data_IF_158254255637
#
_entry.id   IF_158254255637
#
_cell.length_a   1.000
_cell.length_b   1.000
_cell.length_c   1.000
_cell.angle_alpha   90.00
_cell.angle_beta   90.00
_cell.angle_gamma   90.00
#
_symmetry.space_group_name_H-M   'P 1'
#
loop_
_entity.id
_entity.type
_entity.pdbx_description
1 polymer ?
#
# COMPACT_ATOMS: atom_id res chain seq x y z
N UNK A 1 17.73 -6.74 13.11
CA UNK A 1 16.66 -7.94 12.78
C UNK A 1 17.03 -8.39 11.31
N UNK A 2 16.55 -9.18 10.79
CA UNK A 2 17.31 -9.93 9.35
C UNK A 2 15.96 -9.21 8.30
N UNK A 3 16.48 -8.82 7.14
CA UNK A 3 15.81 -7.86 6.65
C UNK A 3 15.17 -9.33 5.67
N UNK A 4 14.39 -9.26 5.30
CA UNK A 4 13.59 -10.37 4.65
C UNK A 4 13.58 -9.70 3.04
N UNK A 5 13.40 -8.60 3.01
CA UNK A 5 13.09 -7.98 1.37
C UNK A 5 14.36 -6.75 1.41
N UNK A 6 15.32 -6.75 0.71
CA UNK A 6 16.21 -5.58 0.41
C UNK A 6 16.79 -5.24 -1.22
N UNK A 7 16.37 -4.04 -1.07
CA UNK A 7 16.39 -3.59 -2.84
C UNK A 7 17.29 -2.13 -2.50
N UNK A 8 18.49 -2.23 -3.28
CA UNK A 8 19.24 -1.34 -3.42
C UNK A 8 19.60 -0.91 -5.05
N UNK A 9 19.28 0.52 -5.22
CA UNK A 9 19.71 1.62 -6.24
C UNK A 9 18.88 0.60 -7.43
N UNK A 10 17.40 0.04 -6.91
CA UNK A 10 16.60 -1.11 -7.89
C UNK A 10 15.89 -0.21 -9.36
N UNK A 11 16.58 -0.37 -10.30
CA UNK A 11 16.32 0.30 -11.40
C UNK A 11 15.21 -0.55 -12.69
N UNK A 12 14.18 -0.05 -12.89
CA UNK A 12 13.37 -0.66 -14.45
C UNK A 12 13.59 0.52 -15.17
N UNK A 13 13.38 0.42 -16.34
CA UNK A 13 13.23 1.02 -17.71
C UNK A 13 12.78 -0.49 -18.69
N UNK A 14 11.98 0.49 -19.24
CA UNK A 14 11.15 -0.05 -21.13
C UNK A 14 10.74 1.13 -21.69
N UNK A 15 11.86 1.08 -23.07
CA UNK A 15 12.44 1.84 -23.53
C UNK A 15 12.89 3.25 -23.00
N UNK A 16 11.70 4.30 -23.29
CA UNK A 16 12.33 5.42 -23.11
C UNK A 16 11.35 5.98 -21.21
N UNK A 17 10.87 5.00 -20.75
CA UNK A 17 10.01 5.01 -19.55
C UNK A 17 11.30 4.19 -18.45
N UNK A 18 11.44 5.22 -17.61
CA UNK A 18 11.64 4.72 -15.87
C UNK A 18 10.47 4.55 -15.25
N UNK A 19 10.43 3.10 -14.98
CA UNK A 19 8.90 2.99 -14.35
C UNK A 19 9.33 3.07 -12.59
N UNK A 20 10.49 2.31 -12.83
CA UNK A 20 11.18 2.65 -11.56
C UNK A 20 12.83 2.89 -11.66
N UNK A 21 12.93 3.97 -10.12
CA UNK A 21 14.21 4.54 -10.51
C UNK A 21 15.05 4.91 -9.12
N UNK A 22 15.70 4.07 -9.35
CA UNK A 22 16.85 4.07 -7.80
C UNK A 22 16.28 3.87 -6.53
N UNK A 23 15.55 2.69 -6.54
CA UNK A 23 14.68 2.31 -5.67
C UNK A 23 16.06 1.84 -4.38
N UNK A 24 15.44 2.41 -3.11
CA UNK A 24 16.15 1.63 -1.76
C UNK A 24 15.10 1.24 -1.16
N UNK A 25 14.87 0.13 -0.43
CA UNK A 25 13.93 -0.11 0.65
C UNK A 25 14.55 -1.71 1.03
N UNK A 26 14.27 -2.02 2.94
CA UNK A 26 14.14 -2.72 3.17
C UNK A 26 13.10 -3.10 4.10
N UNK A 27 12.84 -4.31 4.62
CA UNK A 27 11.56 -4.48 4.70
C UNK A 27 11.88 -5.88 6.14
N UNK A 28 12.00 -5.95 7.40
CA UNK A 28 12.23 -6.77 8.51
C UNK A 28 11.31 -7.40 8.17
N UNK A 29 11.74 -8.63 8.93
CA UNK A 29 10.72 -9.94 9.46
C UNK A 29 10.00 -9.56 10.10
N UNK A 30 8.41 -9.85 10.24
CA UNK A 30 7.15 -9.70 10.85
C UNK A 30 6.73 -8.38 10.37
N UNK A 31 7.27 -8.01 9.41
CA UNK A 31 6.68 -6.38 9.24
C UNK A 31 5.74 -6.23 7.90
N UNK A 32 4.36 -5.84 8.23
CA UNK A 32 3.57 -4.83 7.04
C UNK A 32 4.61 -3.82 6.88
N UNK A 33 4.98 -3.64 5.47
CA UNK A 33 5.26 -2.70 4.59
C UNK A 33 4.11 -2.27 3.45
N UNK A 34 3.96 -1.10 3.69
CA UNK A 34 2.84 -0.67 2.43
C UNK A 34 3.91 0.42 2.14
N UNK A 35 3.55 0.21 -0.07
CA UNK A 35 3.95 1.01 -0.78
C UNK A 35 2.76 1.60 -1.51
N UNK A 36 3.16 2.88 -0.82
CA UNK A 36 1.73 3.73 -1.62
C UNK A 36 2.49 4.70 -2.49
N UNK A 37 1.38 5.04 -3.54
CA UNK A 37 1.23 6.37 -4.61
C UNK A 37 0.02 6.35 -5.53
N UNK A 38 0.12 7.29 -6.48
CA UNK A 38 -1.19 6.92 -7.25
C UNK A 38 -0.69 5.98 -8.88
N UNK A 39 -1.96 5.82 -9.05
CA UNK A 39 -1.53 4.91 -10.72
C UNK A 39 -0.56 5.29 -11.43
N UNK A 40 0.17 4.56 -11.90
CA UNK A 40 1.50 4.78 -12.57
C UNK A 40 3.03 5.17 -11.80
N UNK A 41 2.63 5.15 -10.15
CA UNK A 41 3.92 5.55 -9.63
C UNK A 41 4.69 4.60 -9.68
N UNK A 42 4.60 2.95 -10.50
CA UNK A 42 5.85 2.26 -10.53
C UNK A 42 5.88 1.39 -9.33
N UNK A 43 4.20 0.95 -8.38
CA UNK A 43 4.42 0.28 -7.33
C UNK A 43 4.11 -0.85 -7.92
N UNK A 44 3.21 -1.59 -8.26
CA UNK A 44 3.09 -2.79 -9.49
C UNK A 44 4.18 -3.02 -9.98
N UNK A 45 5.27 -2.32 -10.80
CA UNK A 45 6.69 -2.68 -11.49
C UNK A 45 7.35 -3.19 -10.39
N UNK A 46 7.40 -2.65 -8.96
CA UNK A 46 8.54 -2.56 -7.68
C UNK A 46 8.12 -3.72 -7.49
N UNK A 47 6.69 -4.24 -7.27
CA UNK A 47 6.45 -5.98 -6.96
C UNK A 47 6.74 -6.56 -7.84
N UNK A 48 6.73 -6.74 -8.70
CA UNK A 48 7.04 -7.52 -10.18
C UNK A 48 8.83 -8.01 -9.87
N UNK A 49 9.70 -6.78 -9.70
CA UNK A 49 10.73 -6.63 -9.65
C UNK A 49 11.27 -7.87 -8.44
N UNK A 50 10.58 -6.90 -7.20
CA UNK A 50 10.76 -8.01 -6.08
C UNK A 50 10.27 -9.40 -6.08
N UNK A 51 9.35 -9.92 -6.56
CA UNK A 51 8.96 -11.34 -6.74
C UNK A 51 9.74 -12.04 -8.19
N UNK A 52 10.90 -11.29 -8.39
CA UNK A 52 11.55 -12.06 -9.75
C UNK A 52 10.66 -12.50 -11.09
N UNK A 53 9.74 -11.59 -11.22
CA UNK A 53 8.56 -11.53 -12.33
C UNK A 53 9.48 -10.99 -13.73
N UNK A 54 10.26 -9.69 -13.48
CA UNK A 54 10.50 -8.89 -14.11
C UNK A 54 11.91 -8.23 -13.70
N UNK A 55 13.32 -8.95 -14.58
CA UNK A 55 14.71 -8.60 -14.19
C UNK A 55 14.57 -7.02 -13.94
N UNK A 56 15.76 -6.80 -12.77
CA UNK A 56 16.16 -5.42 -12.70
C UNK A 56 16.79 -4.91 -14.09
N UNK A 57 16.91 -3.59 -14.39
CA UNK A 57 17.92 -2.90 -15.32
C UNK A 57 19.04 -2.17 -14.80
N UNK A 58 18.76 -2.30 -13.64
CA UNK A 58 19.96 -1.55 -12.82
C UNK A 58 19.86 -2.00 -11.64
N UNK A 59 20.70 -1.79 -10.60
CA UNK A 59 20.87 -2.47 -9.10
C UNK A 59 20.22 -3.56 -8.63
N UNK A 60 19.98 -4.11 -7.60
CA UNK A 60 19.95 -5.59 -7.13
C UNK A 60 18.61 -5.16 -6.08
N UNK A 61 17.79 -6.76 -5.87
CA UNK A 61 17.10 -6.81 -5.14
C UNK A 61 17.50 -8.46 -4.60
N UNK A 62 17.28 -8.79 -2.84
CA UNK A 62 17.72 -9.44 -2.26
C UNK A 62 16.05 -9.74 -1.55
N UNK A 63 15.46 -11.26 -1.55
CA UNK A 63 14.41 -11.64 -0.87
C UNK A 63 14.19 -12.52 -0.63
N UNK A 64 14.18 -13.13 0.92
CA UNK A 64 14.00 -14.22 1.56
C UNK A 64 15.84 -14.68 2.00
N UNK A 65 16.48 -13.32 1.51
CA UNK A 65 18.63 -13.97 1.31
C UNK A 65 18.84 -14.44 -0.16
N UNK A 66 18.18 -14.45 -1.21
CA UNK A 66 17.96 -14.46 -2.53
C UNK A 66 17.77 -13.94 -3.38
N UNK A 67 19.15 -13.53 -4.53
CA UNK A 67 18.86 -12.36 -5.23
C UNK A 67 18.12 -12.48 -6.16
N UNK A 68 17.23 -11.79 -6.61
CA UNK A 68 15.92 -11.87 -7.71
C UNK A 68 15.51 -12.06 -8.89
N UNK A 69 17.28 -12.06 -9.55
CA UNK A 69 17.50 -11.65 -10.78
C UNK A 69 18.11 -13.63 -10.97
N UNK A 70 19.35 -13.60 -10.18
CA UNK A 70 19.63 -15.27 -10.00
C UNK A 70 19.09 -16.37 -9.79
N UNK A 71 18.55 -16.22 -8.75
CA UNK A 71 18.02 -16.92 -7.80
C UNK A 71 16.13 -17.02 -7.70
N UNK A 72 15.59 -16.74 -8.79
CA UNK A 72 14.30 -16.57 -8.87
C UNK A 72 13.75 -17.90 -8.21
N UNK A 73 13.93 -18.91 -8.81
CA UNK A 73 13.32 -20.02 -8.57
C UNK A 73 13.20 -20.31 -6.23
N UNK A 74 14.24 -19.86 -5.94
CA UNK A 74 14.21 -20.11 -4.64
C UNK A 74 13.68 -18.82 -4.11
N UNK A 75 13.62 -17.58 -4.65
CA UNK A 75 12.85 -16.15 -4.51
C UNK A 75 11.23 -17.43 -4.43
N UNK A 76 10.73 -17.43 -5.25
CA UNK A 76 9.38 -18.36 -5.56
C UNK A 76 8.99 -19.18 -4.67
N UNK A 77 9.92 -19.92 -4.36
CA UNK A 77 9.47 -21.10 -3.39
C UNK A 77 9.28 -20.37 -1.91
N UNK A 78 9.68 -19.54 -1.76
CA UNK A 78 9.56 -18.96 -0.17
C UNK A 78 8.57 -17.66 -0.07
N UNK A 79 8.05 -16.92 -0.95
CA UNK A 79 7.20 -15.52 -1.57
C UNK A 79 5.87 -16.19 -1.37
N UNK A 80 4.77 -15.40 -1.48
CA UNK A 80 3.88 -15.94 -1.98
C UNK A 80 3.16 -14.25 -2.99
N UNK A 81 2.45 -14.50 -3.99
CA UNK A 81 2.54 -12.75 -4.83
C UNK A 81 0.81 -13.68 -5.04
N UNK A 82 0.05 -12.40 -4.41
CA UNK A 82 -1.70 -11.86 -4.93
C UNK A 82 -1.41 -10.74 -5.79
N UNK A 83 -1.49 -10.74 -7.32
CA UNK A 83 -1.84 -9.89 -8.04
C UNK A 83 -2.68 -9.11 -8.53
N UNK A 84 -2.96 -8.01 -8.30
CA UNK A 84 -4.81 -7.06 -8.56
C UNK A 84 -5.70 -8.06 -8.86
N UNK A 85 -5.20 -8.46 -10.18
CA UNK A 85 -5.93 -9.47 -10.77
C UNK A 85 -5.73 -11.14 -10.58
N UNK A 86 -6.22 -11.48 -9.44
CA UNK A 86 -5.86 -12.79 -8.87
C UNK A 86 -6.69 -13.73 -9.96
N UNK A 87 -5.93 -15.00 -10.17
CA UNK A 87 -6.17 -15.68 -11.17
C UNK A 87 -7.29 -16.69 -10.32
N UNK A 88 -8.46 -16.86 -9.75
CA UNK A 88 -9.32 -17.35 -9.33
C UNK A 88 -10.49 -18.53 -10.75
N UNK A 89 -10.46 -19.40 -10.90
CA UNK A 89 -11.40 -20.02 -11.18
C UNK A 89 -12.83 -20.25 -11.04
N UNK A 90 -13.17 -19.30 -11.68
CA UNK A 90 -14.68 -18.34 -11.31
C UNK A 90 -15.91 -20.29 -11.81
N UNK A 91 -15.77 -21.29 -12.40
CA UNK A 91 -16.86 -21.89 -12.53
C UNK A 91 -16.35 -23.34 -11.09
N UNK A 92 -15.64 -23.42 -10.79
CA UNK A 92 -14.89 -23.89 -9.46
C UNK A 92 -15.30 -23.20 -8.06
N UNK A 93 -15.65 -24.59 -6.97
CA UNK A 93 -15.70 -23.96 -5.54
C UNK A 93 -14.77 -23.15 -5.07
N UNK A 94 -15.12 -22.91 -3.98
CA UNK A 94 -13.95 -22.26 -2.91
C UNK A 94 -12.79 -23.35 -2.90
N UNK A 95 -13.32 -24.82 -2.39
CA UNK A 95 -12.54 -26.06 -1.85
C UNK A 95 -11.96 -26.28 -3.36
N UNK A 96 -12.13 -26.42 -4.29
CA UNK A 96 -11.83 -27.05 -5.92
C UNK A 96 -10.63 -25.75 -6.18
N UNK A 97 -10.83 -24.48 -5.82
CA UNK A 97 -10.03 -23.54 -6.22
C UNK A 97 -8.69 -23.92 -5.38
N UNK A 98 -8.76 -23.97 -3.75
CA UNK A 98 -7.92 -23.92 -2.90
C UNK A 98 -6.98 -25.64 -3.24
N UNK A 99 -7.93 -26.80 -3.34
CA UNK A 99 -7.46 -27.93 -4.06
C UNK A 99 -6.59 -27.42 -5.22
N UNK A 100 -6.65 -26.96 -5.95
CA UNK A 100 -5.92 -26.68 -7.59
C UNK A 100 -4.88 -26.14 -7.16
N UNK A 101 -4.61 -25.16 -6.33
CA UNK A 101 -3.45 -24.08 -6.03
C UNK A 101 -2.59 -25.20 -4.95
N UNK A 102 -3.04 -25.83 -4.27
CA UNK A 102 -2.40 -27.29 -3.07
C UNK A 102 -1.37 -27.86 -3.92
N UNK A 103 -2.15 -28.23 -5.31
CA UNK A 103 -1.51 -29.17 -5.70
C UNK A 103 -0.44 -28.78 -6.59
N UNK A 104 -0.84 -27.25 -7.19
CA UNK A 104 0.37 -26.64 -7.98
C UNK A 104 1.93 -27.12 -7.38
N UNK A 105 1.49 -26.48 -5.64
CA UNK A 105 2.60 -26.51 -4.72
C UNK A 105 3.10 -28.35 -4.32
N UNK A 106 2.62 -29.03 -4.56
CA UNK A 106 2.64 -30.36 -4.42
C UNK A 106 2.34 -30.69 -3.62
N UNK A 107 0.96 -29.74 -2.69
CA UNK A 107 0.86 -30.08 -1.16
C UNK A 107 -0.32 -30.73 -1.25
N UNK A 108 -0.41 -32.29 -0.81
CA UNK A 108 -1.47 -33.02 -0.65
C UNK A 108 -2.02 -33.88 0.15
N UNK A 109 -2.89 -34.93 0.35
CA UNK A 109 -3.37 -35.33 1.74
C UNK A 109 -3.84 -34.66 2.74
N UNK A 110 -3.50 -34.96 3.61
CA UNK A 110 -3.87 -34.83 4.85
C UNK A 110 -3.21 -33.57 5.35
N UNK A 111 -1.93 -32.76 4.70
CA UNK A 111 -1.65 -31.59 5.06
C UNK A 111 -2.28 -30.90 4.35
N UNK A 112 -2.46 -31.39 3.14
CA UNK A 112 -3.49 -30.25 2.24
C UNK A 112 -4.71 -29.99 3.34
N UNK A 113 -5.51 -30.85 3.36
CA UNK A 113 -6.94 -31.03 4.61
C UNK A 113 -6.82 -29.69 5.60
N UNK A 114 -5.67 -30.42 6.44
CA UNK A 114 -5.21 -29.89 7.72
C UNK A 114 -5.22 -28.12 7.05
N UNK A 115 -4.12 -27.91 6.33
CA UNK A 115 -3.94 -26.47 5.76
C UNK A 115 -5.31 -25.37 5.34
N UNK A 116 -5.66 -26.54 4.60
CA UNK A 116 -7.55 -25.76 3.97
C UNK A 116 -8.18 -25.26 5.17
N UNK A 117 -8.43 -26.30 6.33
CA UNK A 117 -9.49 -25.90 6.88
C UNK A 117 -9.08 -24.95 7.77
N UNK A 118 -7.50 -24.90 8.13
CA UNK A 118 -7.03 -23.84 9.03
C UNK A 118 -7.04 -22.52 8.62
N UNK A 119 -7.32 -22.73 6.79
CA UNK A 119 -7.27 -21.06 5.94
C UNK A 119 -8.77 -20.85 5.83
N UNK A 120 -9.58 -21.38 5.80
CA UNK A 120 -11.30 -21.47 5.92
C UNK A 120 -11.43 -20.75 7.18
N UNK A 121 -10.93 -21.49 8.57
CA UNK A 121 -11.78 -20.71 9.62
C UNK A 121 -11.07 -19.43 9.78
N UNK A 122 -9.82 -18.81 9.54
CA UNK A 122 -8.93 -17.96 9.62
C UNK A 122 -9.96 -17.02 9.13
N UNK A 123 -10.12 -17.06 7.68
CA UNK A 123 -10.94 -16.49 6.47
C UNK A 123 -12.54 -16.43 7.09
N UNK A 124 -12.74 -16.97 7.83
CA UNK A 124 -14.59 -17.75 7.98
C UNK A 124 -15.48 -17.64 6.75
N UNK A 125 -14.34 -18.78 5.68
CA UNK A 125 -14.76 -18.85 4.43
C UNK A 125 -15.71 -20.58 4.67
N UNK A 126 -15.47 -21.40 6.41
CA UNK A 126 -16.30 -22.55 6.08
C UNK A 126 -17.37 -22.52 5.63
N UNK A 127 -18.21 -21.61 5.53
CA UNK A 127 -19.79 -22.15 5.25
C UNK A 127 -19.88 -21.57 3.66
N UNK A 128 -18.53 -21.28 2.84
CA UNK A 128 -18.67 -20.83 1.95
C UNK A 128 -17.77 -22.61 0.86
N UNK A 129 -17.59 -23.64 1.57
CA UNK A 129 -16.59 -23.88 1.20
C UNK A 129 -16.64 -24.53 -0.45
N UNK A 130 -18.21 -24.92 -1.12
CA UNK A 130 -19.10 -25.36 -1.50
C UNK A 130 -19.67 -24.37 -2.55
N UNK A 131 -19.51 -22.95 -2.34
CA UNK A 131 -19.97 -21.82 -3.20
C UNK A 131 -18.85 -22.17 -4.32
N UNK A 132 -19.27 -21.99 -5.84
CA UNK A 132 -18.79 -21.51 -6.69
C UNK A 132 -18.15 -19.82 -6.60
N UNK A 133 -16.70 -19.86 -6.96
CA UNK A 133 -15.93 -18.45 -7.13
C UNK A 133 -16.58 -17.42 -7.51
N UNK A 134 -16.94 -17.80 -8.49
CA UNK A 134 -17.79 -16.53 -9.69
C UNK A 134 -19.12 -15.86 -8.76
N UNK A 135 -19.83 -16.82 -8.15
CA UNK A 135 -20.67 -16.51 -6.92
C UNK A 135 -20.35 -15.80 -5.37
N UNK A 136 -18.93 -15.59 -5.48
CA UNK A 136 -18.75 -14.80 -4.64
C UNK A 136 -18.77 -13.32 -4.33
N UNK A 137 -18.42 -12.45 -2.76
CA UNK A 137 -18.69 -10.91 -3.10
C UNK A 137 -17.23 -10.86 -3.78
N UNK A 138 -16.92 -9.45 -4.01
CA UNK A 138 -15.58 -9.26 -3.90
C UNK A 138 -14.55 -9.49 -2.95
N UNK A 139 -15.23 -8.80 -1.76
CA UNK A 139 -14.06 -9.00 -0.33
C UNK A 139 -14.07 -10.89 0.14
N UNK A 140 -15.26 -11.64 -0.77
CA UNK A 140 -14.79 -13.04 -0.85
C UNK A 140 -14.22 -13.58 -1.63
N UNK A 141 -14.26 -12.99 -2.65
CA UNK A 141 -13.02 -13.38 -3.64
C UNK A 141 -11.40 -13.04 -2.67
N UNK A 142 -10.92 -12.02 -2.63
CA UNK A 142 -10.19 -11.47 -2.19
C UNK A 142 -9.36 -12.26 -0.93
N UNK A 143 -10.52 -12.78 -0.08
CA UNK A 143 -10.21 -13.71 1.03
C UNK A 143 -9.59 -15.26 0.16
N UNK A 144 -10.57 -15.61 -0.96
CA UNK A 144 -10.30 -16.78 -1.63
C UNK A 144 -8.30 -17.10 -1.79
N UNK A 145 -8.04 -16.06 -2.34
CA UNK A 145 -7.15 -15.25 -3.35
C UNK A 145 -5.88 -15.22 -2.53
N UNK A 146 -6.63 -15.00 -1.28
CA UNK A 146 -5.15 -14.56 -0.04
C UNK A 146 -5.07 -16.43 0.39
N UNK A 147 -6.21 -17.01 0.77
CA UNK A 147 -6.10 -18.55 0.99
C UNK A 147 -5.05 -19.33 -0.13
N UNK A 148 -5.18 -18.80 -1.10
CA UNK A 148 -4.58 -19.42 -2.06
C UNK A 148 -3.26 -19.49 -2.41
N UNK A 149 -2.26 -18.31 -2.08
CA UNK A 149 -1.59 -17.85 -2.04
C UNK A 149 -0.86 -18.15 -0.74
N UNK A 150 -1.61 -18.24 0.22
CA UNK A 150 -1.21 -18.95 1.29
C UNK A 150 -0.69 -20.52 1.72
N UNK A 151 -0.98 -20.93 1.34
CA UNK A 151 -1.21 -22.85 0.77
C UNK A 151 0.84 -22.90 0.69
N UNK A 152 1.28 -22.58 0.67
CA UNK A 152 2.55 -23.13 0.36
C UNK A 152 3.54 -22.42 1.38
N UNK A 153 2.84 -22.27 2.41
CA UNK A 153 3.16 -21.66 3.57
C UNK A 153 4.43 -20.35 3.10
N UNK A 154 4.35 -19.14 2.64
CA UNK A 154 5.37 -18.50 1.99
C UNK A 154 5.97 -17.46 3.34
N UNK A 155 7.34 -17.23 3.36
CA UNK A 155 7.86 -16.34 4.41
C UNK A 155 7.19 -14.80 4.24
N UNK A 156 7.17 -14.37 3.08
CA UNK A 156 6.86 -13.32 3.09
C UNK A 156 5.60 -13.09 1.30
N UNK A 157 4.69 -12.10 2.00
CA UNK A 157 3.51 -12.23 0.90
C UNK A 157 3.29 -10.96 0.51
N UNK A 158 3.36 -10.44 -0.74
CA UNK A 158 3.30 -9.70 -1.45
C UNK A 158 1.64 -9.58 -2.39
N UNK A 159 1.46 -8.46 -2.10
CA UNK A 159 -0.05 -8.02 -2.24
C UNK A 159 0.03 -6.64 -3.30
N UNK A 160 -0.45 -6.87 -4.34
CA UNK A 160 -0.80 -5.56 -5.51
C UNK A 160 -2.27 -5.43 -4.80
N UNK A 161 -2.34 -4.23 -4.73
CA UNK A 161 -4.09 -3.69 -4.40
C UNK A 161 -4.60 -4.25 -4.01
N UNK A 162 -4.39 -5.35 -2.92
CA UNK A 162 -5.95 -6.28 -2.59
C UNK A 162 -7.42 -5.70 -2.22
N UNK A 163 -7.27 -4.95 -2.29
CA UNK A 163 -8.32 -4.16 -1.16
C UNK A 163 -8.98 -3.53 -2.56
N UNK A 164 -8.47 -3.08 -3.58
CA UNK A 164 -9.65 -2.14 -4.49
C UNK A 164 -10.45 -2.93 -5.30
N UNK A 165 -11.48 -1.89 -5.14
CA UNK A 165 -12.75 -2.10 -5.23
C UNK A 165 -13.82 -2.98 -4.60
N UNK A 166 -13.37 -2.89 -2.72
CA UNK A 166 -13.96 -4.12 -1.76
C UNK A 166 -14.77 -2.84 -0.95
N UNK A 167 -15.69 -3.39 -0.80
CA UNK A 167 -16.29 -2.53 0.45
C UNK A 167 -15.59 -2.20 1.64
N UNK A 168 -15.75 -1.18 2.75
CA UNK A 168 -15.01 -1.15 3.81
C UNK A 168 -15.01 -1.94 5.11
N UNK A 169 -16.05 -2.63 4.57
CA UNK A 169 -16.33 -3.70 5.82
C UNK A 169 -15.06 -4.99 5.46
N UNK A 170 -15.55 -5.07 4.02
CA UNK A 170 -14.69 -6.57 4.39
C UNK A 170 -13.07 -6.26 3.77
N UNK A 171 -12.95 -4.66 3.89
CA UNK A 171 -11.50 -4.27 3.81
C UNK A 171 -10.62 -4.24 5.19
N UNK A 172 -11.74 -4.10 6.17
CA UNK A 172 -11.21 -4.10 7.52
C UNK A 172 -11.23 -5.45 7.99
N UNK A 173 -11.68 -5.87 7.83
CA UNK A 173 -11.67 -8.03 7.57
C UNK A 173 -10.75 -8.37 6.97
N UNK A 174 -10.27 -7.72 5.88
CA UNK A 174 -8.84 -8.49 4.95
C UNK A 174 -7.79 -8.04 5.85
N UNK A 175 -7.69 -6.70 6.23
CA UNK A 175 -6.54 -6.04 7.33
C UNK A 175 -6.30 -6.83 8.57
N UNK A 176 -7.43 -7.59 9.36
CA UNK A 176 -7.59 -8.07 10.46
C UNK A 176 -7.03 -9.81 9.92
N UNK A 177 -7.37 -10.23 9.15
CA UNK A 177 -6.90 -11.59 8.80
C UNK A 177 -5.14 -11.22 8.30
N UNK A 178 -4.23 -9.77 7.73
CA UNK A 178 -3.09 -9.71 7.64
C UNK A 178 -2.30 -10.03 9.12
N UNK A 179 -3.14 -9.15 10.26
CA UNK A 179 -2.53 -8.65 11.15
C UNK A 179 -2.54 -9.96 11.77
N UNK A 180 -3.02 -11.04 11.86
CA UNK A 180 -3.27 -12.40 12.28
C UNK A 180 -1.98 -13.17 11.91
N UNK A 181 -1.76 -13.17 10.53
CA UNK A 181 -0.49 -13.96 9.85
C UNK A 181 0.85 -12.97 10.49
N UNK A 182 0.69 -12.04 10.11
CA UNK A 182 2.14 -11.21 10.92
C UNK A 182 2.38 -11.20 12.17
N UNK A 183 1.44 -11.60 13.15
CA UNK A 183 1.95 -12.58 14.57
C UNK A 183 1.75 -13.54 14.54
N UNK A 184 2.34 -14.53 13.11
CA UNK A 184 2.85 -15.63 13.06
C UNK A 184 4.05 -15.94 12.59
N UNK A 185 5.01 -14.36 12.07
CA UNK A 185 6.29 -14.54 11.66
C UNK A 185 5.76 -14.17 10.66
N UNK A 186 5.05 -14.25 9.29
CA UNK A 186 4.80 -13.79 7.87
C UNK A 186 4.97 -12.06 7.99
N UNK A 187 5.58 -12.12 6.70
CA UNK A 187 6.36 -10.42 6.39
C UNK A 187 5.26 -10.25 4.91
N UNK A 188 4.39 -8.73 5.54
CA UNK A 188 4.02 -8.71 4.36
C UNK A 188 4.70 -7.14 3.50
N UNK A 189 4.66 -7.42 1.90
CA UNK A 189 4.83 -6.04 1.36
C UNK A 189 3.66 -6.02 0.56
N UNK A 190 2.49 -5.06 0.62
CA UNK A 190 1.53 -4.50 0.57
C UNK A 190 1.24 -3.39 -0.55
N UNK A 191 1.08 -3.16 -1.98
CA UNK A 191 0.64 -1.87 -2.23
C UNK A 191 -0.77 -1.38 -2.56
N UNK A 192 -0.90 0.07 -2.42
CA UNK A 192 -1.94 0.37 -2.18
C UNK A 192 -2.01 1.61 -2.71
N UNK A 193 -3.17 2.60 -3.19
CA UNK A 193 -3.60 3.85 -3.83
C UNK A 193 -4.10 4.62 -2.46
N UNK A 194 -4.83 3.59 -1.63
CA UNK A 194 -5.42 4.44 -0.35
C UNK A 194 -4.42 4.46 0.82
N UNK A 195 -4.49 5.96 1.30
CA UNK A 195 -3.70 6.43 2.57
C UNK A 195 -4.42 5.85 3.81
N UNK A 196 -5.81 5.59 4.02
CA UNK A 196 -6.03 5.19 5.06
C UNK A 196 -5.93 3.70 5.43
N UNK A 197 -5.24 3.14 4.04
CA UNK A 197 -4.96 1.65 4.58
C UNK A 197 -3.79 1.52 4.69
N UNK A 198 -2.88 2.32 4.39
CA UNK A 198 -1.60 2.38 4.86
C UNK A 198 -1.15 2.96 5.44
N UNK A 199 -2.15 4.08 6.64
CA UNK A 199 -2.20 4.12 8.00
C UNK A 199 -1.88 2.90 9.11
N UNK A 200 -2.23 1.54 8.54
CA UNK A 200 -2.37 0.27 9.21
C UNK A 200 -1.33 -0.56 8.73
N UNK A 201 0.14 -0.25 8.36
CA UNK A 201 1.57 -0.70 7.94
C UNK A 201 2.20 -0.05 9.41
N UNK A 202 2.92 -1.45 8.96
CA UNK A 202 4.27 -0.70 10.13
C UNK A 202 4.87 1.00 10.03
N UNK A 203 5.34 0.53 8.31
CA UNK A 203 6.23 1.60 7.56
C UNK A 203 5.58 1.52 6.22
N UNK A 204 5.44 2.99 6.19
CA UNK A 204 5.05 3.20 4.18
C UNK A 204 6.04 4.36 3.90
N UNK A 205 6.25 3.80 2.45
CA UNK A 205 6.82 4.29 1.74
C UNK A 205 6.18 4.76 0.64
N UNK A 206 6.40 6.17 0.65
CA UNK A 206 5.91 6.81 -0.44
C UNK A 206 6.67 7.16 -2.13
N UNK A 207 5.84 6.95 -3.28
CA UNK A 207 6.39 6.35 -4.65
C UNK A 207 5.33 7.23 -5.16
N UNK A 208 5.92 8.14 -6.07
CA UNK A 208 6.15 8.91 -7.01
C UNK A 208 6.77 8.98 -8.27
N UNK A 209 6.19 8.80 -9.38
CA UNK A 209 7.06 8.95 -10.69
C UNK A 209 8.21 8.28 -10.84
N UNK A 210 8.12 6.40 -10.34
CA UNK A 210 8.99 5.70 -9.98
C UNK A 210 9.96 5.62 -8.57
N UNK A 211 10.18 6.92 -8.12
CA UNK A 211 11.33 7.04 -6.94
C UNK A 211 9.96 7.12 -5.80
N UNK A 212 11.11 6.26 -4.82
CA UNK A 212 10.30 6.55 -3.17
C UNK A 212 10.95 8.09 -2.74
N UNK A 213 9.84 8.57 -2.47
CA UNK A 213 10.02 10.36 -2.19
C UNK A 213 10.35 10.07 -0.71
N UNK A 214 9.48 9.06 0.12
CA UNK A 214 9.92 9.35 1.98
C UNK A 214 9.63 8.14 2.33
N UNK A 215 10.39 7.08 3.18
CA UNK A 215 9.94 5.82 3.84
C UNK A 215 10.31 6.17 5.51
N UNK A 216 8.65 5.98 6.71
CA UNK A 216 9.08 5.81 7.56
C UNK A 216 7.32 5.21 8.54
N UNK A 217 7.65 5.19 9.79
CA UNK A 217 6.23 4.95 10.04
C UNK A 217 5.37 6.04 9.99
N UNK A 218 4.29 5.65 9.95
CA UNK A 218 2.95 6.79 9.42
C UNK A 218 3.01 7.34 10.79
N UNK A 219 3.31 7.23 12.13
CA UNK A 219 3.45 8.35 12.95
C UNK A 219 4.63 9.44 12.80
N UNK A 220 5.50 8.62 12.62
CA UNK A 220 6.83 9.54 12.18
C UNK A 220 6.28 10.76 10.84
N UNK A 221 6.26 10.20 9.59
CA UNK A 221 5.88 10.70 8.25
C UNK A 221 4.45 12.00 8.55
N UNK A 222 3.86 11.83 9.64
CA UNK A 222 2.53 12.78 10.03
C UNK A 222 3.35 13.94 10.76
N UNK A 223 4.38 13.25 11.56
CA UNK A 223 4.80 14.33 12.34
C UNK A 223 5.87 15.14 11.57
N UNK A 224 7.04 14.56 10.67
CA UNK A 224 8.11 14.71 9.96
C UNK A 224 7.44 16.04 9.05
N UNK A 225 5.88 16.50 8.87
CA UNK A 225 5.42 17.43 7.96
C UNK A 225 6.17 18.81 8.53
N UNK A 226 6.75 19.55 7.97
CA UNK A 226 7.67 21.09 8.48
C UNK A 226 6.29 22.14 8.50
N UNK A 227 5.03 21.74 7.79
CA UNK A 227 4.05 22.78 7.61
C UNK A 227 2.94 22.78 8.57
N UNK A 228 2.46 23.70 8.82
CA UNK A 228 1.49 24.02 9.68
C UNK A 228 0.07 23.59 9.81
N UNK A 229 -0.51 22.46 10.06
CA UNK A 229 -1.89 22.06 9.30
C UNK A 229 -3.27 22.40 9.55
N UNK A 230 -4.42 23.11 9.52
CA UNK A 230 -5.55 23.66 10.09
C UNK A 230 -6.60 22.72 9.34
N UNK A 231 -7.37 22.76 10.51
CA UNK A 231 -8.72 22.69 9.73
C UNK A 231 -9.17 23.79 9.98
N UNK A 232 -10.32 24.41 8.42
CA UNK A 232 -10.77 25.91 8.53
C UNK A 232 -12.08 25.52 8.39
N UNK A 233 -12.94 26.21 8.40
CA UNK A 233 -14.15 25.93 8.14
C UNK A 233 -15.24 27.15 8.26
N UNK A 234 -15.57 27.52 6.53
CA UNK A 234 -16.09 28.76 6.41
C UNK A 234 -17.53 28.77 6.04
N UNK A 235 -18.26 30.07 5.80
CA UNK A 235 -19.62 29.87 5.31
C UNK A 235 -19.71 29.77 3.44
N UNK A 236 -18.18 29.97 3.09
CA UNK A 236 -18.52 30.51 1.69
C UNK A 236 -17.34 29.65 1.53
N UNK A 237 -16.71 28.13 1.31
CA UNK A 237 -15.56 27.50 1.21
C UNK A 237 -14.85 27.69 0.07
N UNK A 238 -15.35 27.83 -1.53
CA UNK A 238 -15.33 27.99 -2.46
C UNK A 238 -14.20 29.42 -2.50
N UNK A 239 -14.75 30.57 -2.09
CA UNK A 239 -14.45 31.69 -2.42
C UNK A 239 -13.41 32.02 -1.39
N UNK A 240 -13.35 31.69 0.34
CA UNK A 240 -12.32 31.46 1.09
C UNK A 240 -11.24 30.91 0.61
N UNK A 241 -11.30 29.33 -0.19
CA UNK A 241 -10.30 28.84 -0.62
C UNK A 241 -9.56 29.95 -1.73
N UNK A 242 -10.22 30.01 -2.92
CA UNK A 242 -9.50 30.95 -3.63
C UNK A 242 -8.81 31.95 -3.44
N UNK A 243 -9.32 32.88 -2.28
CA UNK A 243 -8.20 34.07 -1.12
C UNK A 243 -7.46 33.53 -0.72
N UNK A 244 -7.41 32.81 -0.37
CA UNK A 244 -6.55 32.11 0.81
C UNK A 244 -5.09 31.95 -0.04
N UNK A 245 -5.34 30.51 -0.79
CA UNK A 245 -4.29 30.02 -2.07
C UNK A 245 -3.49 31.20 -3.06
N UNK A 246 -4.20 33.06 -2.53
CA UNK A 246 -3.00 33.89 -3.23
C UNK A 246 -2.31 34.38 -2.36
N UNK A 247 -2.35 34.37 -0.75
CA UNK A 247 -1.96 34.73 0.44
C UNK A 247 -0.71 34.42 0.18
N UNK A 248 0.75 35.17 0.39
CA UNK A 248 1.88 34.58 1.07
C UNK A 248 1.74 33.89 2.30
N UNK A 249 2.79 32.72 1.86
CA UNK A 249 3.17 31.55 3.22
C UNK A 249 1.86 30.52 3.67
N UNK A 250 0.72 30.56 2.73
CA UNK A 250 -0.17 29.64 2.08
C UNK A 250 0.08 28.42 1.32
N UNK A 251 0.75 27.61 1.51
CA UNK A 251 1.42 26.62 0.51
C UNK A 251 -0.45 25.56 -0.13
N UNK A 252 -0.95 25.14 0.53
CA UNK A 252 -2.43 25.05 -0.20
C UNK A 252 -3.75 25.32 0.96
N UNK A 253 -4.76 24.52 0.03
CA UNK A 253 -5.88 24.81 0.84
C UNK A 253 -6.95 23.78 0.23
N UNK A 254 -7.02 22.40 0.93
CA UNK A 254 -7.68 21.50 0.41
C UNK A 254 -8.83 20.98 0.57
N UNK A 255 -9.65 21.20 -0.09
CA UNK A 255 -11.76 20.60 0.41
C UNK A 255 -11.40 19.41 1.66
N UNK A 256 -12.17 18.96 2.66
CA UNK A 256 -11.97 18.08 3.16
C UNK A 256 -13.64 18.04 3.46
N UNK A 257 -14.45 17.02 2.82
CA UNK A 257 -16.19 17.16 3.16
C UNK A 257 -16.99 18.64 3.37
N UNK A 258 -16.90 19.03 4.16
CA UNK A 258 -17.82 20.35 4.61
C UNK A 258 -16.74 21.30 5.02
N UNK A 259 -15.48 20.89 5.16
CA UNK A 259 -14.19 21.86 6.04
C UNK A 259 -13.29 21.72 4.41
N UNK A 260 -12.39 22.58 5.65
CA UNK A 260 -11.19 22.47 4.31
C UNK A 260 -9.84 21.98 5.01
N UNK A 261 -8.62 22.04 4.95
CA UNK A 261 -7.47 21.48 5.15
C UNK A 261 -6.46 22.78 4.53
N UNK A 262 -5.82 23.27 5.54
CA UNK A 262 -5.08 24.72 5.04
C UNK A 262 -3.38 24.48 5.93
N UNK A 263 -2.97 24.52 5.12
CA UNK A 263 -1.62 24.31 4.89
C UNK A 263 -0.48 25.38 5.04
N UNK A 264 0.31 25.68 6.08
CA UNK A 264 0.98 27.24 6.16
C UNK A 264 2.61 26.74 6.07
N UNK A 265 3.06 27.59 5.84
CA UNK A 265 4.64 27.61 5.84
C UNK A 265 4.67 28.65 7.34
N UNK A 266 5.45 27.77 8.57
CA UNK A 266 5.73 27.96 9.46
C UNK A 266 6.47 29.44 9.22
N UNK A 267 6.10 30.76 10.16
CA UNK A 267 7.22 32.21 10.29
C UNK A 267 6.70 32.84 9.11
N UNK A 268 6.17 32.52 8.09
CA UNK A 268 5.60 33.57 6.49
C UNK A 268 4.32 34.09 7.12
N UNK A 269 2.79 33.30 8.19
CA UNK A 269 1.97 33.43 8.12
C UNK A 269 1.20 32.67 9.21
N UNK A 270 0.21 33.46 9.90
CA UNK A 270 -0.72 32.47 10.65
C UNK A 270 -2.34 32.78 10.24
N UNK A 271 -2.99 31.51 10.58
CA UNK A 271 -4.25 31.59 10.90
C UNK A 271 -4.91 32.87 11.06
N UNK A 272 -4.60 33.64 12.12
CA UNK A 272 -5.16 34.82 12.57
C UNK A 272 -5.30 36.04 11.37
N UNK A 273 -3.70 36.31 10.94
CA UNK A 273 -3.89 37.13 9.69
C UNK A 273 -4.52 37.14 8.69
N UNK A 274 -4.48 35.75 8.51
CA UNK A 274 -5.60 35.20 7.04
C UNK A 274 -7.26 35.69 7.77
N UNK A 275 -7.82 35.47 8.39
CA UNK A 275 -8.66 36.07 9.12
C UNK A 275 -9.15 37.44 8.46
N UNK A 276 -8.28 38.78 8.43
CA UNK A 276 -8.33 39.69 8.46
C UNK A 276 -8.74 39.62 6.37
N UNK A 277 -8.07 38.54 5.90
CA UNK A 277 -9.00 38.65 4.23
C UNK A 277 -9.86 37.97 4.20
N UNK A 278 -10.57 36.50 4.80
CA UNK A 278 -11.54 36.35 5.01
C UNK A 278 -12.10 35.75 6.10
N UNK A 279 -13.49 35.48 6.60
CA UNK A 279 -13.81 34.96 7.96
C UNK A 279 -13.78 33.31 7.24
N UNK A 280 -12.90 33.06 8.67
CA UNK A 280 -13.33 31.23 8.71
C UNK A 280 -12.93 30.93 10.24
N UNK A 281 -13.46 29.80 10.77
CA UNK A 281 -13.23 29.43 12.10
C UNK A 281 -12.31 28.13 11.68
N UNK A 282 -11.10 28.10 12.43
CA UNK A 282 -9.93 27.06 12.14
C UNK A 282 -9.51 26.55 14.12
N UNK A 283 -9.27 25.48 13.82
CA UNK A 283 -8.18 24.39 14.40
C UNK A 283 -6.76 24.24 14.20
N UNK A 284 -5.80 23.95 14.95
CA UNK A 284 -5.07 23.33 14.39
C UNK A 284 -5.03 21.66 14.76
N UNK A 285 -4.35 20.81 13.33
CA UNK A 285 -4.68 19.44 13.77
C UNK A 285 -3.29 18.95 13.19
N UNK A 286 -3.25 17.13 13.40
CA UNK A 286 -2.32 16.37 12.99
C UNK A 286 -2.81 16.22 11.99
N UNK A 287 -1.48 16.27 10.51
CA UNK A 287 -1.72 16.34 8.88
C UNK A 287 -2.63 14.26 8.82
N UNK A 288 -3.06 14.21 8.14
CA UNK A 288 -3.47 13.11 7.59
C UNK A 288 -1.74 12.55 6.43
N UNK A 289 -2.39 11.00 6.53
CA UNK A 289 -1.05 10.75 5.27
C UNK A 289 -1.10 11.41 4.01
N UNK A 290 -2.44 11.60 3.85
CA UNK A 290 -2.75 12.28 2.46
C UNK A 290 -2.34 13.76 2.26
N UNK A 291 -2.19 14.40 3.23
CA UNK A 291 -1.99 15.51 3.15
C UNK A 291 -0.36 15.81 3.64
N UNK A 292 0.35 14.52 3.85
CA UNK A 292 1.54 14.76 3.85
C UNK A 292 2.39 14.27 2.22
N UNK A 293 1.21 13.71 2.08
CA UNK A 293 1.57 12.77 0.60
C UNK A 293 1.79 13.97 -0.58
N UNK A 294 0.32 15.14 -0.52
CA UNK A 294 0.24 16.16 -1.50
C UNK A 294 0.72 16.90 -1.30
N UNK A 295 1.92 17.30 -0.04
CA UNK A 295 2.62 18.60 0.47
C UNK A 295 4.10 17.80 -0.23
N UNK A 296 4.23 16.84 -0.02
CA UNK A 296 5.37 16.68 -0.62
C UNK A 296 5.69 16.22 -2.16
N UNK A 297 4.32 15.63 -2.78
CA UNK A 297 4.52 15.61 -3.92
C UNK A 297 4.14 17.00 -4.63
N UNK A 298 3.81 18.73 -4.43
CA UNK A 298 3.63 19.82 -4.45
C UNK A 298 5.35 20.29 -4.50
N UNK A 299 6.00 19.84 -3.60
CA UNK A 299 7.39 20.46 -3.09
C UNK A 299 8.31 20.10 -4.65
N UNK A 300 8.60 18.73 -4.93
CA UNK A 300 9.04 17.91 -5.95
C UNK A 300 8.37 18.82 -7.36
N UNK A 301 7.44 19.36 -7.28
CA UNK A 301 7.05 19.95 -8.94
C UNK A 301 7.34 21.01 -8.78
N UNK A 302 7.29 21.94 -7.45
CA UNK A 302 8.14 23.69 -7.34
C UNK A 302 9.36 23.46 -8.14
N UNK A 303 10.03 22.31 -7.13
CA UNK A 303 11.44 22.32 -7.59
C UNK A 303 11.64 21.72 -8.82
N UNK A 304 11.12 21.63 -9.88
CA UNK A 304 11.09 21.04 -11.30
C UNK A 304 10.38 22.19 -12.25
N UNK A 305 9.82 23.06 -11.60
CA UNK A 305 9.42 24.28 -12.40
C UNK A 305 10.57 25.69 -12.61
N UNK A 306 11.40 25.42 -11.94
CA UNK A 306 12.59 26.93 -11.75
C UNK A 306 13.76 26.12 -12.20
#
# INVERSE_FOLDING_TARGET
>A
MNAMIRAENLTRKFGALTAVDHLNVEVEEGEIFALVGPDGAGKTTTMRLLCGLVNPTEGRAVVVGHDVAKEVDQVKDHIGYMAQRFGLYQDLTVAENMAFYADLFGIVGQERDELSARLLRMTRMDPFQQRRAGKLSGGMKQKLALMCTLLHKPKVLFLDEPTNGVDPVSRRDFWAILYQLVGTGLTVFVTTAYLDEAERANRVGFMHQGRMILCDTPAALKKGLAEDCYRITSAQNRTTRELLEKQPGVLTVQPMGQDMHLFLEPEQTSPEKLQAVTPFDYRKIQPSLEDVFIALVRKQEGAHAV
#
